data_IF_348054861886
#
_entry.id   IF_348054861886
#
_cell.length_a   1.000
_cell.length_b   1.000
_cell.length_c   1.000
_cell.angle_alpha   90.00
_cell.angle_beta   90.00
_cell.angle_gamma   90.00
#
_symmetry.space_group_name_H-M   'P 1'
#
loop_
_entity.id
_entity.type
_entity.pdbx_description
1 polymer ?
#
# COMPACT_ATOMS: atom_id res chain seq x y z
N UNK A 1 -37.25 -39.75 -5.99
CA UNK A 1 -36.98 -41.31 -5.61
C UNK A 1 -36.00 -40.94 -4.43
N UNK A 2 -36.04 -41.02 -3.11
CA UNK A 2 -35.05 -41.41 -2.24
C UNK A 2 -33.82 -42.51 -2.52
N UNK A 3 -33.27 -41.79 -2.76
CA UNK A 3 -31.97 -43.21 -2.96
C UNK A 3 -31.55 -43.98 -1.63
N UNK A 4 -31.12 -45.02 -1.72
CA UNK A 4 -30.50 -45.30 -0.35
C UNK A 4 -28.97 -44.59 -0.09
N UNK A 5 -28.88 -44.31 1.28
CA UNK A 5 -27.60 -43.68 1.84
C UNK A 5 -26.93 -44.44 1.56
N UNK A 6 -25.65 -43.92 0.80
CA UNK A 6 -23.87 -44.73 0.85
C UNK A 6 -23.47 -45.08 2.07
N UNK A 7 -22.59 -45.90 1.75
CA UNK A 7 -21.98 -46.82 3.34
C UNK A 7 -20.53 -46.05 2.48
N UNK A 8 -19.41 -45.92 3.63
CA UNK A 8 -18.30 -45.77 2.97
C UNK A 8 -17.26 -46.88 4.30
N UNK A 9 -16.33 -47.23 3.60
CA UNK A 9 -15.02 -47.51 4.19
C UNK A 9 -14.39 -47.06 5.38
N UNK A 10 -13.17 -47.28 6.04
CA UNK A 10 -12.19 -46.29 6.29
C UNK A 10 -11.31 -45.68 5.21
N UNK A 11 -11.32 -45.76 3.78
CA UNK A 11 -10.29 -44.93 2.96
C UNK A 11 -11.81 -44.09 2.63
N UNK A 12 -12.72 -43.94 2.74
CA UNK A 12 -13.84 -43.32 1.97
C UNK A 12 -14.28 -43.65 0.98
N UNK A 13 -13.79 -45.09 0.68
CA UNK A 13 -14.93 -45.80 -0.74
C UNK A 13 -16.29 -46.34 0.15
N UNK A 14 -16.67 -45.62 -1.29
CA UNK A 14 -18.53 -46.43 -1.12
C UNK A 14 -18.37 -47.79 -0.86
N UNK A 15 -18.67 -48.72 0.22
CA UNK A 15 -19.22 -50.40 -0.05
C UNK A 15 -20.71 -50.50 -0.15
N UNK A 16 -21.36 -49.39 -0.27
CA UNK A 16 -22.89 -49.70 -0.47
C UNK A 16 -23.13 -48.10 -1.19
N UNK A 17 -23.33 -48.44 -2.42
CA UNK A 17 -24.07 -47.51 -3.34
C UNK A 17 -25.53 -46.73 -2.97
N UNK A 18 -25.24 -45.26 -3.27
CA UNK A 18 -26.80 -44.55 -2.83
C UNK A 18 -25.99 -42.57 -2.79
N UNK A 19 -26.99 -42.27 -1.86
CA UNK A 19 -26.86 -40.86 -1.73
C UNK A 19 -26.31 -40.37 -0.50
N UNK A 20 -25.17 -39.80 -0.50
CA UNK A 20 -24.45 -38.73 0.47
C UNK A 20 -23.98 -37.44 0.31
N UNK A 21 -24.36 -36.60 1.96
CA UNK A 21 -24.38 -35.32 2.19
C UNK A 21 -22.59 -35.22 2.26
N UNK A 22 -21.94 -34.32 1.31
CA UNK A 22 -20.55 -33.87 1.17
C UNK A 22 -20.83 -32.57 1.51
N UNK A 23 -19.39 -31.98 2.24
CA UNK A 23 -19.16 -30.93 2.34
C UNK A 23 -17.87 -29.95 1.68
N UNK A 24 -18.21 -29.10 0.86
CA UNK A 24 -16.85 -29.13 -0.21
C UNK A 24 -16.30 -28.12 0.47
N UNK A 25 -14.60 -28.18 0.39
CA UNK A 25 -14.18 -26.94 0.26
C UNK A 25 -13.22 -26.33 0.22
N UNK A 26 -12.77 -24.65 -0.41
CA UNK A 26 -11.80 -24.30 -1.29
C UNK A 26 -10.60 -25.33 -1.04
N UNK A 27 -9.51 -25.38 -2.04
CA UNK A 27 -8.73 -25.94 -2.21
C UNK A 27 -7.45 -24.93 -1.73
N UNK A 28 -6.78 -23.80 -1.37
CA UNK A 28 -6.49 -23.12 -1.39
C UNK A 28 -5.85 -23.20 -0.01
N UNK A 29 -7.99 -22.19 0.64
CA UNK A 29 -7.69 -21.64 2.01
C UNK A 29 -8.55 -23.13 2.79
N UNK A 30 -8.62 -23.65 2.28
CA UNK A 30 -9.48 -24.74 3.17
C UNK A 30 -11.01 -24.30 3.44
N UNK A 31 -11.05 -23.10 3.34
CA UNK A 31 -12.69 -22.44 3.44
C UNK A 31 -13.71 -23.60 3.33
N UNK A 32 -14.69 -23.59 4.07
CA UNK A 32 -16.13 -24.10 3.66
C UNK A 32 -16.68 -23.69 2.76
N UNK A 33 -17.42 -23.84 1.43
CA UNK A 33 -18.52 -23.48 0.55
C UNK A 33 -19.31 -23.58 0.67
N UNK A 34 -19.90 -24.99 0.35
CA UNK A 34 -21.25 -25.43 0.61
C UNK A 34 -21.35 -26.86 0.63
N UNK A 35 -22.81 -27.35 1.44
CA UNK A 35 -22.89 -29.04 1.03
C UNK A 35 -23.88 -28.78 0.00
N UNK A 36 -23.22 -30.47 -0.42
CA UNK A 36 -24.12 -31.12 -2.10
C UNK A 36 -24.80 -32.24 -1.72
N UNK A 37 -25.39 -33.03 -2.16
CA UNK A 37 -25.57 -34.43 -2.19
C UNK A 37 -25.24 -35.29 -3.14
N UNK A 38 -24.06 -36.05 -3.18
CA UNK A 38 -23.97 -36.93 -4.16
C UNK A 38 -24.11 -38.11 -4.38
N UNK A 39 -24.50 -38.81 -5.17
CA UNK A 39 -24.55 -40.76 -5.65
C UNK A 39 -23.37 -40.67 -5.56
N UNK A 40 -22.84 -42.16 -4.74
CA UNK A 40 -21.78 -42.62 -4.86
C UNK A 40 -21.96 -44.14 -5.39
N UNK A 41 -21.60 -44.28 -6.50
CA UNK A 41 -21.78 -46.03 -6.86
C UNK A 41 -20.38 -46.51 -5.97
N UNK A 42 -21.13 -48.20 -6.46
CA UNK A 42 -20.23 -48.86 -5.40
C UNK A 42 -18.34 -48.56 -5.94
N UNK A 43 -17.80 -48.24 -5.01
CA UNK A 43 -16.05 -48.41 -5.11
C UNK A 43 -16.00 -47.29 -5.76
N UNK A 44 -16.81 -46.34 -5.62
CA UNK A 44 -16.41 -44.77 -5.88
C UNK A 44 -16.03 -43.94 -4.46
N UNK A 45 -15.36 -43.24 -4.60
CA UNK A 45 -14.88 -42.09 -3.49
C UNK A 45 -15.73 -41.02 -3.42
N UNK A 46 -15.76 -40.01 -2.51
CA UNK A 46 -15.96 -38.47 -2.48
C UNK A 46 -15.47 -37.53 -3.12
N UNK A 47 -16.15 -36.77 -4.14
CA UNK A 47 -15.25 -35.63 -4.71
C UNK A 47 -13.82 -35.44 -3.83
N UNK A 48 -12.96 -34.78 -4.78
CA UNK A 48 -11.80 -33.95 -4.31
C UNK A 48 -12.52 -32.57 -3.89
N UNK A 49 -11.52 -32.32 -2.57
CA UNK A 49 -11.82 -30.89 -1.91
C UNK A 49 -13.46 -30.87 -0.75
N UNK A 50 -13.73 -32.31 -0.32
CA UNK A 50 -14.92 -32.20 -0.19
C UNK A 50 -14.59 -33.67 1.27
N UNK A 51 -15.57 -33.61 2.29
CA UNK A 51 -15.89 -34.43 3.26
C UNK A 51 -17.20 -34.69 4.25
N UNK A 52 -17.40 -35.81 4.52
CA UNK A 52 -18.95 -35.62 5.29
C UNK A 52 -19.00 -35.44 6.56
N UNK A 53 -17.92 -35.62 7.00
CA UNK A 53 -18.58 -34.41 8.61
C UNK A 53 -18.90 -33.04 8.67
N UNK A 54 -19.71 -32.89 8.72
CA UNK A 54 -20.52 -31.60 8.61
C UNK A 54 -19.42 -30.21 9.64
N UNK A 55 -19.31 -29.38 9.01
CA UNK A 55 -18.79 -27.77 9.76
C UNK A 55 -19.67 -27.50 10.66
N UNK A 56 -18.78 -26.77 11.90
CA UNK A 56 -20.07 -26.05 12.43
C UNK A 56 -20.66 -25.16 12.40
N UNK A 57 -21.48 -24.52 13.08
CA UNK A 57 -21.94 -23.33 12.89
C UNK A 57 -20.87 -22.37 12.74
N UNK A 58 -21.41 -21.42 11.58
CA UNK A 58 -20.77 -19.82 11.34
C UNK A 58 -20.65 -18.98 12.97
N UNK A 59 -19.36 -18.37 12.92
CA UNK A 59 -19.18 -17.87 14.38
C UNK A 59 -18.21 -16.04 13.86
N UNK A 60 -18.99 -15.11 13.88
CA UNK A 60 -18.30 -14.03 13.86
C UNK A 60 -16.99 -13.51 13.99
N UNK A 61 -16.39 -13.53 13.20
CA UNK A 61 -14.85 -13.01 13.43
C UNK A 61 -14.02 -14.07 12.77
N UNK A 62 -14.66 -15.30 12.47
CA UNK A 62 -13.87 -16.63 12.10
C UNK A 62 -14.77 -17.11 10.98
N UNK A 63 -13.54 -17.52 10.01
CA UNK A 63 -13.93 -18.72 9.05
C UNK A 63 -13.47 -19.72 9.07
N UNK A 64 -14.79 -21.33 8.98
CA UNK A 64 -14.79 -22.44 8.87
C UNK A 64 -13.46 -23.47 8.03
N UNK A 65 -12.38 -23.49 8.35
CA UNK A 65 -11.31 -24.11 7.46
C UNK A 65 -11.47 -25.42 7.79
N UNK A 66 -11.10 -26.52 6.49
CA UNK A 66 -9.91 -27.51 7.22
C UNK A 66 -8.89 -27.48 8.12
N UNK A 67 -8.37 -28.34 8.97
CA UNK A 67 -7.02 -28.93 9.09
C UNK A 67 -6.20 -29.00 7.87
N UNK A 68 -5.03 -28.52 8.26
CA UNK A 68 -3.78 -29.19 7.11
C UNK A 68 -4.12 -30.42 7.06
N UNK A 69 -4.55 -31.33 7.79
CA UNK A 69 -4.45 -32.26 7.22
C UNK A 69 -5.50 -33.10 7.15
N UNK A 70 -6.82 -31.91 6.67
CA UNK A 70 -8.02 -32.12 6.31
C UNK A 70 -8.78 -33.01 6.86
N UNK A 71 -8.56 -33.20 8.41
CA UNK A 71 -9.47 -34.29 8.97
C UNK A 71 -10.41 -33.40 9.51
N UNK A 72 -10.43 -32.40 10.09
CA UNK A 72 -11.49 -31.58 11.18
C UNK A 72 -11.87 -30.41 10.45
N UNK A 73 -12.71 -29.71 10.78
CA UNK A 73 -13.20 -28.59 10.93
C UNK A 73 -12.66 -27.72 12.32
N UNK A 74 -11.82 -26.21 11.59
CA UNK A 74 -11.24 -25.37 12.68
C UNK A 74 -11.83 -23.73 12.37
N UNK A 75 -12.00 -23.25 13.55
CA UNK A 75 -12.42 -21.72 13.54
C UNK A 75 -10.86 -21.15 13.30
N UNK A 76 -10.74 -20.61 11.76
CA UNK A 76 -9.76 -19.74 11.90
C UNK A 76 -10.30 -17.86 11.76
N UNK A 77 -9.34 -17.03 12.71
CA UNK A 77 -9.62 -15.98 12.69
C UNK A 77 -9.95 -15.49 11.30
N UNK A 78 -10.84 -14.64 10.89
CA UNK A 78 -11.21 -13.79 9.90
C UNK A 78 -11.19 -12.17 9.84
N UNK A 79 -9.64 -11.74 9.34
CA UNK A 79 -9.61 -10.50 9.50
C UNK A 79 -9.71 -9.72 7.39
N UNK A 80 -10.16 -10.76 6.99
CA UNK A 80 -10.51 -9.80 5.48
C UNK A 80 -10.82 -8.60 5.68
N UNK A 81 -10.70 -8.13 4.34
CA UNK A 81 -11.31 -6.29 4.19
C UNK A 81 -10.15 -5.78 5.10
N UNK A 82 -9.53 -5.80 5.93
CA UNK A 82 -8.55 -4.87 7.17
C UNK A 82 -7.28 -4.84 6.20
N UNK A 83 -6.75 -3.48 6.80
CA UNK A 83 -5.74 -2.98 6.31
C UNK A 83 -4.68 -3.08 6.94
N UNK A 84 -3.71 -4.09 6.95
CA UNK A 84 -2.32 -3.70 8.21
C UNK A 84 -1.11 -3.57 7.32
N UNK A 85 0.18 -3.41 8.31
CA UNK A 85 1.56 -2.38 7.66
C UNK A 85 2.44 -2.85 7.62
N UNK A 86 3.08 -3.58 6.45
CA UNK A 86 4.29 -3.97 7.08
C UNK A 86 5.41 -3.08 7.75
N UNK A 87 6.15 -4.06 9.06
CA UNK A 87 6.94 -3.39 9.86
C UNK A 87 8.35 -3.08 9.29
N UNK A 88 8.12 -3.15 8.10
CA UNK A 88 9.70 -3.30 7.44
C UNK A 88 9.90 -2.23 6.57
N UNK A 89 8.45 -1.73 6.12
CA UNK A 89 9.01 -0.46 5.18
C UNK A 89 6.94 0.29 5.10
N UNK A 90 6.57 0.15 5.95
CA UNK A 90 5.02 1.31 6.20
C UNK A 90 4.61 0.73 5.52
N UNK A 91 4.27 -0.19 3.98
CA UNK A 91 3.25 -0.34 3.22
C UNK A 91 2.12 -1.96 3.68
N UNK A 92 0.50 -0.13 3.22
CA UNK A 92 -0.25 -1.43 3.18
C UNK A 92 -0.49 -2.36 2.59
N UNK A 93 -0.74 -3.55 3.04
CA UNK A 93 -1.18 -4.82 2.72
C UNK A 93 -2.36 -5.19 3.54
N UNK A 94 -3.49 -5.60 2.68
CA UNK A 94 -4.84 -5.82 2.48
C UNK A 94 -4.95 -7.36 2.62
N UNK A 95 -5.91 -7.87 3.79
CA UNK A 95 -5.81 -9.52 4.32
C UNK A 95 -7.11 -9.50 3.04
N UNK A 96 -6.42 -10.94 2.49
CA UNK A 96 -7.60 -11.47 1.49
C UNK A 96 -7.94 -12.91 2.00
N UNK A 97 -6.99 -13.57 2.82
CA UNK A 97 -7.39 -14.75 3.24
C UNK A 97 -7.65 -14.84 4.42
N UNK A 98 -8.50 -15.93 5.21
CA UNK A 98 -8.48 -16.06 6.62
C UNK A 98 -7.41 -16.91 7.59
N UNK A 99 -6.84 -15.94 8.44
CA UNK A 99 -5.75 -16.62 9.28
C UNK A 99 -5.63 -15.73 10.15
N UNK A 100 -4.14 -15.50 10.95
CA UNK A 100 -3.70 -14.55 11.86
C UNK A 100 -3.13 -13.59 10.99
N UNK A 101 -3.14 -12.27 11.65
CA UNK A 101 -2.37 -11.23 10.96
C UNK A 101 -0.78 -11.75 9.89
N UNK A 102 -0.23 -11.54 9.08
CA UNK A 102 1.02 -12.02 8.58
C UNK A 102 2.03 -11.52 9.20
N UNK A 103 2.81 -12.17 9.33
CA UNK A 103 4.25 -12.31 9.63
C UNK A 103 4.79 -10.60 9.77
N UNK A 104 5.54 -9.90 10.64
CA UNK A 104 5.87 -8.79 10.41
C UNK A 104 5.25 -7.54 10.04
N UNK A 105 3.53 -7.49 10.41
CA UNK A 105 2.80 -6.75 10.07
C UNK A 105 2.15 -5.81 11.42
N UNK A 106 2.25 -4.93 11.23
CA UNK A 106 0.80 -3.99 12.19
C UNK A 106 -0.38 -3.28 12.09
N UNK A 107 -0.94 -3.57 12.41
CA UNK A 107 -2.48 -2.60 12.84
C UNK A 107 -1.93 -1.25 12.98
N UNK A 108 -1.11 -0.55 13.36
CA UNK A 108 -0.96 0.56 13.68
C UNK A 108 -0.17 1.52 12.27
N UNK A 109 -1.16 2.10 11.51
CA UNK A 109 -0.26 2.80 10.32
C UNK A 109 0.49 4.00 10.69
N UNK A 110 1.78 4.07 9.55
CA UNK A 110 2.63 4.97 9.96
C UNK A 110 2.10 6.54 9.56
N UNK A 111 2.49 7.51 10.45
CA UNK A 111 1.80 8.88 10.61
C UNK A 111 2.75 9.26 9.00
N UNK A 112 3.82 9.18 8.57
CA UNK A 112 4.58 9.79 7.55
C UNK A 112 5.59 8.54 6.89
N UNK A 113 6.21 9.01 5.63
CA UNK A 113 7.17 8.32 4.94
C UNK A 113 8.42 7.72 5.66
N UNK A 114 8.56 8.73 6.59
CA UNK A 114 9.95 8.55 7.34
C UNK A 114 9.45 7.62 8.39
N UNK A 115 8.79 7.09 9.08
CA UNK A 115 8.56 6.22 10.34
C UNK A 115 9.06 4.75 9.84
N UNK A 116 10.04 4.75 11.19
CA UNK A 116 10.25 3.20 10.98
C UNK A 116 10.05 2.70 12.42
N UNK A 117 9.69 1.40 12.21
CA UNK A 117 9.16 0.28 13.60
C UNK A 117 10.10 0.11 14.21
N UNK A 118 9.95 0.41 15.48
CA UNK A 118 10.86 -0.05 16.90
C UNK A 118 10.84 -1.29 17.46
N UNK A 119 9.50 -1.67 17.01
CA UNK A 119 9.04 -3.49 17.83
C UNK A 119 8.18 -3.17 18.31
N UNK A 120 7.55 -2.33 18.44
CA UNK A 120 6.28 -1.38 19.29
C UNK A 120 5.18 -0.55 18.48
N UNK A 121 6.31 0.41 18.20
CA UNK A 121 5.59 1.69 17.75
C UNK A 121 6.33 2.50 16.26
N UNK A 122 5.51 3.40 15.19
CA UNK A 122 6.37 4.21 14.50
C UNK A 122 6.80 5.19 15.06
N UNK A 123 8.33 5.13 14.94
CA UNK A 123 9.10 6.42 15.18
C UNK A 123 9.38 7.03 13.83
N UNK A 124 8.96 8.31 14.14
CA UNK A 124 10.01 9.35 12.76
C UNK A 124 11.13 9.16 12.56
N UNK A 125 11.67 8.83 11.22
CA UNK A 125 13.39 8.71 11.28
C UNK A 125 13.43 10.87 11.42
N UNK A 126 14.00 11.26 11.90
CA UNK A 126 14.21 12.65 12.16
C UNK A 126 15.45 13.18 10.81
N UNK A 127 16.37 11.89 10.99
CA UNK A 127 17.70 12.16 9.93
C UNK A 127 17.24 12.10 8.50
N UNK A 128 16.41 10.88 8.31
CA UNK A 128 15.76 10.74 7.21
C UNK A 128 14.92 12.07 6.61
N UNK A 129 13.59 12.33 7.45
CA UNK A 129 13.26 13.49 6.81
C UNK A 129 13.75 14.72 6.61
N UNK A 130 14.43 15.01 7.83
CA UNK A 130 15.58 16.52 7.42
C UNK A 130 16.36 16.24 6.12
N UNK A 131 16.44 15.17 5.74
CA UNK A 131 17.55 14.98 4.77
C UNK A 131 16.86 15.36 3.36
N UNK A 132 15.34 14.57 3.41
CA UNK A 132 14.28 15.27 2.92
C UNK A 132 13.65 16.46 2.33
N UNK A 133 14.33 17.19 3.59
CA UNK A 133 13.26 18.70 3.28
C UNK A 133 14.53 19.90 3.08
N UNK A 134 16.02 19.01 3.13
CA UNK A 134 17.23 19.42 2.74
C UNK A 134 16.84 19.63 0.99
N UNK A 135 16.43 18.38 0.43
CA UNK A 135 16.70 18.04 -0.87
C UNK A 135 15.72 18.87 -1.95
N UNK A 136 14.51 18.94 -1.04
CA UNK A 136 13.45 19.49 -1.47
C UNK A 136 13.66 21.12 -1.64
N UNK A 137 13.93 22.05 -0.30
CA UNK A 137 14.38 23.20 -0.43
C UNK A 137 15.36 23.51 -1.45
N UNK A 138 16.60 22.72 -1.57
CA UNK A 138 17.54 22.76 -3.00
C UNK A 138 16.97 23.05 -4.02
N UNK A 139 15.75 22.04 -4.42
CA UNK A 139 15.21 21.84 -5.45
C UNK A 139 14.38 22.91 -5.74
N UNK A 140 13.58 23.23 -4.68
CA UNK A 140 12.86 24.98 -4.81
C UNK A 140 13.30 26.37 -4.87
N UNK A 141 14.81 25.98 -4.46
CA UNK A 141 15.66 26.91 -4.76
C UNK A 141 16.06 27.30 -6.23
N UNK A 142 16.16 26.31 -6.63
CA UNK A 142 16.75 25.79 -8.50
C UNK A 142 15.04 26.61 -8.92
N UNK A 143 14.21 25.95 -8.69
CA UNK A 143 13.40 26.55 -9.20
C UNK A 143 12.91 28.22 -9.23
N UNK A 144 13.03 28.41 -8.28
CA UNK A 144 13.27 29.87 -8.05
C UNK A 144 14.21 30.74 -8.86
N UNK A 145 15.59 30.44 -9.02
CA UNK A 145 16.32 30.63 -9.94
C UNK A 145 16.38 31.00 -10.74
N UNK A 146 15.74 29.38 -11.65
CA UNK A 146 14.95 29.29 -13.29
C UNK A 146 14.07 30.40 -14.02
N UNK A 147 13.00 30.37 -12.54
CA UNK A 147 11.56 31.30 -12.86
C UNK A 147 11.83 32.90 -12.91
N UNK A 148 12.88 33.18 -11.86
CA UNK A 148 13.44 34.44 -12.10
C UNK A 148 15.03 34.89 -13.57
N UNK A 149 15.17 34.14 -13.99
CA UNK A 149 16.24 34.14 -15.25
C UNK A 149 14.93 34.01 -16.24
N UNK A 150 14.10 33.54 -16.30
CA UNK A 150 13.38 33.95 -17.19
C UNK A 150 12.70 35.29 -17.73
N UNK A 151 12.13 35.61 -16.51
CA UNK A 151 11.44 36.54 -16.13
C UNK A 151 12.78 37.73 -17.20
N UNK A 152 13.87 37.56 -17.43
CA UNK A 152 14.95 38.72 -18.11
C UNK A 152 15.35 37.91 -19.38
N UNK A 153 14.77 36.92 -19.96
CA UNK A 153 15.09 36.51 -20.81
C UNK A 153 15.62 37.13 -22.11
N UNK A 154 14.13 37.92 -22.12
CA UNK A 154 14.27 38.89 -23.17
C UNK A 154 15.21 39.89 -23.26
N UNK A 155 15.66 40.62 -22.10
CA UNK A 155 16.73 41.65 -21.63
C UNK A 155 17.99 41.28 -22.16
N UNK A 156 18.43 39.47 -21.78
CA UNK A 156 19.68 39.02 -22.14
C UNK A 156 19.91 38.80 -23.62
N UNK A 157 18.63 38.29 -24.07
CA UNK A 157 18.58 38.32 -25.91
C UNK A 157 19.05 39.59 -26.10
N UNK A 158 18.67 40.82 -25.74
CA UNK A 158 18.69 42.20 -26.20
C UNK A 158 20.22 42.71 -26.08
N UNK A 159 21.10 42.26 -25.12
CA UNK A 159 22.41 42.49 -24.59
C UNK A 159 22.98 41.35 -25.47
N UNK A 160 22.90 40.41 -25.64
CA UNK A 160 23.44 39.51 -26.94
C UNK A 160 23.33 39.79 -28.62
N UNK A 161 22.24 40.67 -28.51
CA UNK A 161 22.40 41.31 -30.02
C UNK A 161 22.98 42.76 -30.24
N UNK A 162 23.57 43.29 -28.94
CA UNK A 162 24.00 44.48 -28.89
C UNK A 162 23.54 45.48 -28.89
N UNK A 163 21.75 45.73 -28.38
CA UNK A 163 21.39 46.53 -28.11
C UNK A 163 21.44 46.72 -26.72
N UNK A 164 21.04 48.54 -26.65
CA UNK A 164 21.10 49.31 -25.16
C UNK A 164 19.71 48.96 -24.54
N UNK A 165 20.21 49.14 -23.50
CA UNK A 165 18.84 48.75 -22.36
C UNK A 165 17.96 49.85 -22.58
N UNK A 166 16.88 50.35 -21.97
CA UNK A 166 16.08 51.30 -21.31
C UNK A 166 16.27 51.36 -19.69
N UNK A 167 15.97 52.25 -18.94
CA UNK A 167 16.37 52.38 -17.73
C UNK A 167 15.47 50.81 -16.92
N UNK A 168 13.91 51.56 -17.29
CA UNK A 168 13.48 50.14 -16.68
C UNK A 168 13.94 48.88 -17.08
N UNK A 169 14.28 47.81 -18.12
CA UNK A 169 15.32 47.14 -18.57
C UNK A 169 16.71 47.01 -17.20
N UNK A 170 17.00 48.01 -17.19
CA UNK A 170 17.93 47.82 -16.43
C UNK A 170 17.98 47.63 -14.83
N UNK A 171 16.64 48.42 -14.38
CA UNK A 171 16.01 48.21 -13.23
C UNK A 171 15.55 46.81 -12.95
N UNK A 172 15.35 46.13 -13.65
CA UNK A 172 14.49 44.60 -13.50
C UNK A 172 15.67 43.81 -13.15
N UNK A 173 16.21 44.06 -14.20
CA UNK A 173 17.65 43.01 -14.68
C UNK A 173 18.62 42.99 -13.33
N UNK A 174 18.80 44.01 -12.77
CA UNK A 174 19.41 44.17 -11.90
C UNK A 174 18.69 44.01 -10.34
N UNK A 175 17.36 44.23 -10.52
CA UNK A 175 16.73 43.48 -9.16
C UNK A 175 16.70 42.09 -9.32
N UNK A 176 16.44 41.28 -10.46
CA UNK A 176 16.32 40.17 -10.45
C UNK A 176 17.83 39.29 -10.75
N UNK A 177 18.60 40.39 -10.53
CA UNK A 177 20.48 39.41 -10.22
C UNK A 177 20.45 39.69 -8.68
N UNK A 178 20.00 40.71 -8.08
CA UNK A 178 19.97 40.97 -6.61
C UNK A 178 19.54 39.54 -6.01
N UNK A 179 18.37 39.10 -6.52
CA UNK A 179 17.04 38.61 -5.67
C UNK A 179 18.13 37.45 -6.25
N UNK A 180 18.60 37.07 -7.09
CA UNK A 180 19.16 35.09 -6.89
C UNK A 180 20.52 35.11 -6.11
N UNK A 181 21.42 36.47 -5.88
CA UNK A 181 22.47 36.53 -4.50
C UNK A 181 21.60 36.28 -3.61
N UNK A 182 20.96 37.02 -3.36
CA UNK A 182 19.92 36.82 -2.43
C UNK A 182 19.53 35.26 -2.05
N UNK A 183 19.24 34.90 -2.94
CA UNK A 183 18.42 33.51 -2.86
C UNK A 183 19.40 32.42 -2.94
N UNK A 184 20.83 32.19 -3.31
CA UNK A 184 21.94 32.06 -3.50
C UNK A 184 22.31 31.55 -2.17
N UNK A 185 22.70 32.80 -1.20
CA UNK A 185 23.21 33.52 0.22
C UNK A 185 22.16 32.73 1.02
N UNK A 186 20.81 32.21 0.80
CA UNK A 186 19.70 31.96 1.73
C UNK A 186 19.97 30.68 2.37
N UNK A 187 19.93 30.32 3.89
CA UNK A 187 20.38 29.36 4.46
C UNK A 187 19.60 28.45 4.76
N UNK A 188 19.31 27.12 3.65
CA UNK A 188 18.81 25.78 3.77
C UNK A 188 18.60 24.99 4.45
N UNK A 189 19.66 25.25 5.71
CA UNK A 189 19.55 24.04 6.96
C UNK A 189 18.63 24.38 7.56
N UNK A 190 17.82 25.47 7.93
CA UNK A 190 16.53 25.24 8.86
C UNK A 190 15.32 25.14 8.10
N UNK A 191 15.59 24.01 6.94
CA UNK A 191 14.31 23.24 6.73
C UNK A 191 13.40 23.10 7.30
N UNK A 192 12.64 23.13 7.98
CA UNK A 192 11.21 23.45 6.36
C UNK A 192 11.62 24.80 6.60
N UNK A 193 11.65 25.39 7.71
CA UNK A 193 11.63 26.63 8.23
C UNK A 193 12.08 27.91 7.22
N UNK A 194 12.04 27.78 5.93
CA UNK A 194 12.97 28.77 5.11
C UNK A 194 12.09 30.28 4.83
N UNK A 195 13.07 31.32 5.08
CA UNK A 195 12.23 32.53 4.84
C UNK A 195 12.79 32.68 3.06
N UNK A 196 11.73 32.46 1.90
CA UNK A 196 12.20 33.01 0.82
C UNK A 196 12.50 34.06 0.45
N UNK A 197 13.23 34.28 -0.29
CA UNK A 197 13.14 35.65 -0.86
C UNK A 197 12.20 36.17 -1.64
N UNK A 198 11.57 37.70 -1.65
CA UNK A 198 10.39 37.90 -2.81
C UNK A 198 10.94 37.99 -4.17
N UNK A 199 10.36 37.17 -4.70
CA UNK A 199 10.53 37.28 -6.21
C UNK A 199 10.48 38.71 -6.73
N UNK A 200 11.10 39.35 -7.73
CA UNK A 200 11.00 40.87 -7.74
C UNK A 200 9.88 40.60 -9.40
N UNK A 201 8.64 41.61 -8.52
CA UNK A 201 7.14 41.37 -9.73
C UNK A 201 7.88 42.20 -10.78
N UNK A 202 7.73 41.32 -11.94
CA UNK A 202 7.92 41.99 -13.30
C UNK A 202 7.25 43.68 -13.79
N UNK A 203 7.99 44.77 -13.86
CA UNK A 203 7.26 45.71 -13.83
C UNK A 203 6.01 45.52 -14.99
N UNK A 204 4.96 46.04 -14.83
CA UNK A 204 4.22 45.93 -16.19
C UNK A 204 4.30 46.71 -17.06
N UNK A 205 4.95 46.21 -18.31
CA UNK A 205 4.95 47.34 -19.92
C UNK A 205 3.64 47.70 -19.98
#
# INVERSE_FOLDING_TARGET
>A
MNNAAAVLDQNGIAITAGDITVYNYDAENREYLSATVEYLAYGVGIPAHSCIDAPPEKRPGFAVCRDTDQNIWKYVPDHRGETVYSTENGNAVQITQPGDYPPDTTVKQPATIYDVWDGETWVTDAGRQHAAELEAAGAHRQQLEEQAMASVELINLKLRAGRRLTPQETEKLNAVLDFIDVLNATDISTAPDINWPEMPLAAAN
#
